data_IF_757007703242
#
_entry.id   IF_757007703242
#
_cell.length_a   1.000
_cell.length_b   1.000
_cell.length_c   1.000
_cell.angle_alpha   90.00
_cell.angle_beta   90.00
_cell.angle_gamma   90.00
#
_symmetry.space_group_name_H-M   'P 1'
#
loop_
_entity.id
_entity.type
_entity.pdbx_description
1 polymer ?
#
# COMPACT_ATOMS: atom_id res chain seq x y z
N UNK A 1 2.89 -19.96 7.11
CA UNK A 1 3.64 -19.67 5.53
C UNK A 1 2.66 -18.38 4.98
N UNK A 2 1.56 -19.15 4.73
CA UNK A 2 0.60 -17.91 3.84
C UNK A 2 0.29 -16.46 5.01
N UNK A 3 0.67 -16.27 5.74
CA UNK A 3 0.38 -14.94 6.75
C UNK A 3 1.80 -14.49 6.72
N UNK A 4 2.69 -14.94 6.69
CA UNK A 4 4.19 -14.20 6.38
C UNK A 4 4.22 -13.57 5.10
N UNK A 5 3.90 -14.60 3.58
CA UNK A 5 3.63 -14.35 2.99
C UNK A 5 3.16 -12.63 2.11
N UNK A 6 1.89 -12.54 3.15
CA UNK A 6 0.77 -11.33 3.56
C UNK A 6 1.64 -10.02 3.78
N UNK A 7 2.67 -10.36 4.49
CA UNK A 7 2.84 -9.31 5.39
C UNK A 7 4.75 -8.92 4.03
N UNK A 8 5.25 -9.88 4.34
CA UNK A 8 6.44 -9.61 2.29
C UNK A 8 5.86 -8.98 1.72
N UNK A 9 4.41 -9.23 0.92
CA UNK A 9 4.02 -8.46 -0.27
C UNK A 9 3.61 -7.27 0.12
N UNK A 10 3.18 -6.83 1.42
CA UNK A 10 2.21 -5.61 1.96
C UNK A 10 3.47 -4.76 1.83
N UNK A 11 4.65 -5.35 2.76
CA UNK A 11 5.86 -4.39 2.61
C UNK A 11 6.66 -4.34 1.46
N UNK A 12 6.34 -4.87 0.72
CA UNK A 12 7.24 -4.41 -0.96
C UNK A 12 7.85 -5.63 -1.50
N UNK A 13 7.32 -7.12 -0.71
CA UNK A 13 7.99 -8.30 -1.70
C UNK A 13 6.79 -9.10 -2.94
N UNK A 14 6.39 -7.45 -3.48
CA UNK A 14 5.47 -7.51 -4.97
C UNK A 14 6.12 -7.19 -5.99
N UNK A 15 5.21 -7.12 -6.90
CA UNK A 15 5.99 -6.97 -8.49
C UNK A 15 6.51 -5.32 -8.80
N UNK A 16 6.20 -4.34 -7.89
CA UNK A 16 6.38 -2.80 -7.84
C UNK A 16 7.39 -3.06 -7.12
N UNK A 17 7.85 -3.77 -6.01
CA UNK A 17 8.99 -3.57 -5.27
C UNK A 17 8.82 -2.42 -4.55
N UNK A 18 7.91 -1.94 -3.91
CA UNK A 18 6.99 -0.86 -3.12
C UNK A 18 6.06 -1.01 -2.06
N UNK A 19 6.18 -0.81 -0.77
CA UNK A 19 5.38 -1.09 0.23
C UNK A 19 4.17 -0.79 -0.22
N UNK A 20 2.52 -1.35 0.13
CA UNK A 20 1.41 -0.57 0.67
C UNK A 20 1.04 0.21 1.56
N UNK A 21 1.84 0.86 2.80
CA UNK A 21 1.91 1.23 3.67
C UNK A 21 2.75 2.48 4.05
N UNK A 22 1.72 3.69 3.63
CA UNK A 22 2.51 4.83 4.09
C UNK A 22 3.63 4.97 5.14
N UNK A 23 4.68 5.18 4.61
CA UNK A 23 5.81 5.89 5.60
C UNK A 23 6.33 4.32 6.24
N UNK A 24 6.34 3.13 5.84
CA UNK A 24 6.62 2.01 6.59
C UNK A 24 6.39 0.66 5.47
N UNK A 25 8.06 0.29 5.31
CA UNK A 25 9.07 0.74 6.46
C UNK A 25 9.80 1.91 6.04
N UNK A 26 10.18 2.61 7.14
CA UNK A 26 10.90 4.06 6.25
C UNK A 26 11.91 4.38 5.94
N UNK A 27 12.61 3.17 5.40
CA UNK A 27 13.72 2.76 4.63
C UNK A 27 13.77 2.31 3.23
N UNK A 28 12.28 2.43 2.83
CA UNK A 28 12.08 1.34 1.42
C UNK A 28 11.07 2.27 0.69
N UNK A 29 10.88 2.17 -0.01
CA UNK A 29 9.98 2.50 -0.97
C UNK A 29 8.44 2.15 -0.29
N UNK A 30 7.03 3.73 -0.53
CA UNK A 30 6.40 3.38 0.22
C UNK A 30 5.62 4.53 -0.51
N UNK A 31 4.34 4.77 -0.48
CA UNK A 31 3.33 5.89 -0.77
C UNK A 31 3.67 7.10 -0.33
N UNK A 32 4.05 7.79 -1.75
CA UNK A 32 4.38 9.35 -1.03
C UNK A 32 3.28 10.33 -1.65
N UNK A 33 2.58 9.71 -2.14
CA UNK A 33 1.54 10.83 -2.99
C UNK A 33 0.02 10.28 -3.00
N UNK A 34 0.11 9.59 -1.80
CA UNK A 34 -1.59 9.10 -1.80
C UNK A 34 -2.67 9.63 -2.43
N UNK A 35 -3.89 8.78 -2.66
CA UNK A 35 -5.12 9.92 -2.87
C UNK A 35 -6.07 10.11 -1.28
N UNK A 36 -4.95 11.41 -1.01
CA UNK A 36 -5.96 12.09 0.14
C UNK A 36 -5.58 13.12 0.77
N UNK A 37 -6.80 13.77 0.89
CA UNK A 37 -7.02 15.55 1.28
C UNK A 37 -5.88 16.02 2.79
N UNK A 38 -5.36 15.04 3.16
CA UNK A 38 -5.01 15.08 4.05
C UNK A 38 -2.97 15.83 3.67
N UNK A 39 -3.05 14.41 3.35
CA UNK A 39 -1.20 14.62 2.31
C UNK A 39 -1.68 16.12 1.56
N UNK A 40 -2.46 15.74 0.62
CA UNK A 40 -2.68 16.85 -0.58
C UNK A 40 -2.58 18.13 -0.27
N UNK A 41 -3.44 18.44 0.39
CA UNK A 41 -4.27 19.90 0.96
C UNK A 41 -3.16 20.66 2.12
N UNK A 42 -2.75 19.76 3.19
CA UNK A 42 -2.31 19.75 4.27
C UNK A 42 -1.06 19.41 4.44
N UNK A 43 -0.28 18.68 4.24
CA UNK A 43 0.55 17.98 4.16
C UNK A 43 1.00 16.99 5.65
N UNK A 44 -0.34 16.30 5.83
CA UNK A 44 -0.24 16.04 7.10
C UNK A 44 0.54 14.22 6.83
N UNK A 45 1.33 13.75 7.95
CA UNK A 45 1.57 12.59 7.11
C UNK A 45 0.16 11.58 7.47
N UNK A 46 0.29 10.50 7.16
CA UNK A 46 -0.77 9.67 7.43
C UNK A 46 0.02 8.23 7.45
N UNK A 47 1.12 7.91 8.62
CA UNK A 47 2.19 7.00 8.90
C UNK A 47 1.36 5.82 9.12
N UNK A 48 1.43 4.53 8.37
CA UNK A 48 0.55 3.44 8.97
C UNK A 48 -0.57 2.89 8.03
N UNK A 49 -1.16 4.54 7.24
CA UNK A 49 -2.02 4.04 6.35
C UNK A 49 -2.12 2.91 5.17
N UNK A 50 -2.64 2.03 5.02
CA UNK A 50 -2.93 1.10 4.26
C UNK A 50 -3.45 1.67 2.82
N UNK A 51 -2.91 1.59 1.48
CA UNK A 51 -3.31 2.25 0.62
C UNK A 51 -4.34 0.85 -0.11
N UNK A 52 -5.50 0.98 -0.93
CA UNK A 52 -6.02 -0.08 -1.75
C UNK A 52 -5.15 -1.17 -2.08
N UNK A 53 -4.40 -0.67 -3.46
CA UNK A 53 -3.27 -1.54 -3.80
C UNK A 53 -3.57 -1.53 -5.31
N UNK A 54 -3.33 -2.60 -5.63
CA UNK A 54 -3.13 -2.64 -7.06
C UNK A 54 -4.44 -3.54 -7.55
N UNK A 55 -5.29 -2.87 -8.47
CA UNK A 55 -6.28 -3.56 -9.16
C UNK A 55 -6.12 -3.93 -10.84
N UNK A 56 -7.32 -4.65 -11.17
CA UNK A 56 -7.36 -4.82 -12.47
C UNK A 56 -6.67 -3.83 -13.52
N UNK A 57 -5.98 -4.03 -14.60
CA UNK A 57 -5.91 -2.90 -15.83
C UNK A 57 -7.57 -2.31 -16.18
N UNK A 58 -8.42 -2.87 -16.79
CA UNK A 58 -9.69 -3.04 -16.66
C UNK A 58 -10.24 -2.37 -15.65
N UNK A 59 -10.62 -2.57 -14.37
CA UNK A 59 -10.88 -1.23 -13.64
C UNK A 59 -10.56 -0.24 -14.01
N UNK A 60 -9.30 0.18 -13.60
CA UNK A 60 -8.46 1.25 -13.73
C UNK A 60 -8.75 2.03 -14.70
N UNK A 61 -8.74 1.42 -16.07
CA UNK A 61 -9.17 2.16 -17.73
C UNK A 61 -10.40 2.49 -17.71
N UNK A 62 -11.43 2.22 -16.24
CA UNK A 62 -12.92 2.53 -16.90
C UNK A 62 -13.53 3.03 -15.73
N UNK A 63 -12.42 3.77 -15.02
CA UNK A 63 -13.11 4.51 -13.84
C UNK A 63 -13.18 6.06 -14.56
N UNK A 64 -13.41 6.82 -13.91
CA UNK A 64 -14.06 8.30 -14.42
C UNK A 64 -13.12 9.52 -13.43
N UNK A 65 -12.58 10.13 -14.08
CA UNK A 65 -11.73 11.49 -13.48
C UNK A 65 -10.53 10.87 -12.93
N UNK A 66 -9.92 9.77 -13.02
CA UNK A 66 -8.58 9.20 -12.82
C UNK A 66 -7.68 9.78 -13.90
N UNK A 67 -6.33 10.46 -13.58
CA UNK A 67 -5.42 10.63 -13.68
C UNK A 67 -3.99 10.76 -13.28
N UNK A 68 -3.39 10.24 -13.65
CA UNK A 68 -2.26 10.32 -12.96
C UNK A 68 -1.37 11.84 -13.73
N UNK A 69 -1.42 12.57 -12.52
CA UNK A 69 -0.56 13.80 -12.32
C UNK A 69 0.81 13.50 -12.32
N UNK A 70 1.73 13.07 -12.34
CA UNK A 70 3.36 12.79 -12.13
C UNK A 70 3.10 11.09 -13.35
N UNK A 71 4.51 11.04 -13.60
CA UNK A 71 5.15 10.36 -14.25
C UNK A 71 5.31 8.88 -13.00
N UNK A 72 3.98 7.91 -13.97
CA UNK A 72 4.26 6.48 -13.89
C UNK A 72 5.64 6.13 -13.08
N UNK A 73 6.35 5.95 -11.77
CA UNK A 73 7.41 5.52 -11.54
C UNK A 73 7.73 4.18 -11.65
N UNK A 74 6.49 3.15 -11.86
CA UNK A 74 5.80 1.68 -12.43
C UNK A 74 5.71 1.71 -13.45
N UNK A 75 6.00 2.51 -13.97
CA UNK A 75 5.74 1.85 -15.69
C UNK A 75 6.23 0.77 -16.29
N UNK A 76 7.40 0.14 -15.84
CA UNK A 76 7.88 -0.91 -16.37
C UNK A 76 7.71 -2.38 -15.85
N UNK A 77 6.64 -2.30 -14.48
CA UNK A 77 5.71 -3.42 -13.91
C UNK A 77 4.70 -3.00 -14.31
N UNK A 78 4.43 -2.19 -14.62
CA UNK A 78 2.35 -2.34 -15.46
C UNK A 78 2.43 -3.60 -16.07
N UNK A 79 1.22 -4.01 -16.29
CA UNK A 79 0.72 -4.88 -16.88
C UNK A 79 -0.86 -4.67 -17.37
N UNK A 80 -1.12 -5.51 -18.10
CA UNK A 80 -2.68 -5.37 -19.14
C UNK A 80 -3.78 -6.26 -17.43
N UNK A 81 -2.69 -7.13 -16.71
CA UNK A 81 -3.53 -7.47 -16.14
C UNK A 81 -3.91 -6.66 -14.80
N UNK A 82 -2.54 -6.26 -14.43
CA UNK A 82 -2.75 -5.78 -12.73
C UNK A 82 -2.47 -4.17 -12.85
N UNK A 83 -2.33 -3.05 -12.20
CA UNK A 83 -1.98 -1.72 -12.46
C UNK A 83 -1.91 -1.56 -10.84
N UNK A 84 -0.73 -0.51 -10.37
CA UNK A 84 -0.16 0.50 -8.96
C UNK A 84 0.28 1.08 -9.69
N UNK A 85 -0.33 2.79 -8.91
CA UNK A 85 0.01 3.95 -9.21
C UNK A 85 0.63 4.63 -7.94
N UNK A 86 1.42 5.13 -7.91
CA UNK A 86 1.75 6.04 -6.50
C UNK A 86 1.09 7.51 -7.06
N UNK A 87 0.40 7.38 -7.19
CA UNK A 87 0.02 9.23 -7.64
C UNK A 87 -1.24 9.80 -7.10
N UNK A 88 -1.51 10.91 -6.64
CA UNK A 88 -2.67 11.73 -6.13
C UNK A 88 -4.38 11.47 -6.96
N UNK A 89 -3.84 11.38 -8.16
CA UNK A 89 -5.03 11.19 -9.28
C UNK A 89 -5.50 9.87 -9.23
N UNK A 90 -5.08 8.48 -8.87
CA UNK A 90 -5.21 7.38 -8.54
C UNK A 90 -6.30 6.80 -7.31
N UNK A 91 -7.76 7.46 -7.14
CA UNK A 91 -8.00 6.81 -6.18
C UNK A 91 -8.29 5.26 -6.00
N UNK A 92 -7.90 4.77 -7.30
CA UNK A 92 -8.54 3.25 -7.55
C UNK A 92 -7.39 2.33 -6.92
N UNK A 93 -6.24 2.84 -6.95
CA UNK A 93 -4.69 1.83 -6.13
C UNK A 93 -4.36 2.55 -5.19
N UNK A 94 -4.01 3.69 -5.00
CA UNK A 94 -3.29 4.66 -4.24
C UNK A 94 -4.40 5.21 -2.89
N UNK A 95 -5.88 5.07 -2.81
CA UNK A 95 -6.34 5.89 -1.86
C UNK A 95 -6.11 4.88 -0.63
N UNK A 96 -5.40 5.66 0.95
CA UNK A 96 -5.90 4.70 2.27
C UNK A 96 -6.84 4.56 3.10
N UNK A 97 -7.19 3.30 3.55
CA UNK A 97 -8.48 2.64 3.57
C UNK A 97 -8.14 2.62 5.12
N UNK A 98 -9.77 2.82 5.62
CA UNK A 98 -9.62 2.84 7.30
C UNK A 98 -9.65 1.10 7.70
N UNK A 99 -10.91 0.32 6.63
CA UNK A 99 -10.83 -0.65 6.92
C UNK A 99 -9.53 -1.86 6.56
N UNK A 100 -8.93 -1.17 5.04
CA UNK A 100 -7.52 -1.48 5.22
C UNK A 100 -6.57 -1.88 5.89
N UNK A 101 -6.15 -0.45 6.69
CA UNK A 101 -5.50 -0.38 7.97
C UNK A 101 -5.96 -1.05 8.77
N UNK A 102 -7.30 -1.12 9.16
CA UNK A 102 -7.54 -1.69 10.41
C UNK A 102 -6.86 -3.35 10.81
N UNK A 103 -7.45 -4.05 9.43
CA UNK A 103 -6.76 -4.85 9.73
C UNK A 103 -5.22 -5.57 9.18
N UNK A 104 -4.75 -4.52 8.96
CA UNK A 104 -3.22 -4.58 8.90
C UNK A 104 -2.56 -4.52 10.32
N UNK A 105 -3.47 -3.93 11.03
CA UNK A 105 -2.85 -3.99 12.66
C UNK A 105 -3.83 -4.43 13.15
N UNK A 106 -4.67 -5.50 13.10
CA UNK A 106 -4.68 -6.76 13.85
C UNK A 106 -3.93 -7.80 12.96
N UNK A 107 -3.32 -7.89 11.71
CA UNK A 107 -1.97 -8.56 11.48
C UNK A 107 -1.02 -8.26 11.81
N UNK A 108 -0.66 -7.13 12.18
CA UNK A 108 0.88 -7.00 12.99
C UNK A 108 0.60 -6.87 14.36
N UNK A 109 -1.15 -6.62 14.97
CA UNK A 109 -0.61 -7.42 16.54
C UNK A 109 -0.30 -8.70 16.93
N UNK A 110 -0.80 -9.95 15.75
CA UNK A 110 -0.56 -11.28 15.58
C UNK A 110 0.51 -11.39 15.56
N UNK A 111 1.24 -10.91 14.84
CA UNK A 111 2.83 -11.28 14.58
C UNK A 111 3.53 -10.92 15.87
N UNK A 112 3.75 -9.56 16.67
CA UNK A 112 4.08 -8.82 17.49
C UNK A 112 3.43 -9.93 18.67
N UNK A 113 2.40 -10.73 18.69
CA UNK A 113 2.15 -11.96 19.54
C UNK A 113 2.46 -13.58 19.47
N UNK A 114 2.65 -13.41 18.24
CA UNK A 114 3.65 -14.54 18.04
C UNK A 114 5.04 -14.33 18.80
N UNK A 115 6.02 -13.04 18.22
CA UNK A 115 7.21 -13.66 18.56
C UNK A 115 7.35 -13.15 20.27
N UNK A 116 6.16 -12.45 20.40
CA UNK A 116 6.36 -12.48 22.55
C UNK A 116 6.18 -13.87 22.81
N UNK A 117 4.96 -14.84 22.50
CA UNK A 117 5.23 -15.85 22.73
C UNK A 117 6.24 -16.70 22.45
N UNK A 118 6.66 -16.66 21.42
CA UNK A 118 8.01 -18.02 21.47
C UNK A 118 9.39 -16.88 22.25
N UNK A 119 9.31 -15.97 22.76
CA UNK A 119 10.55 -15.83 23.37
C UNK A 119 10.08 -16.29 25.08
N UNK A 120 9.08 -16.48 25.61
CA UNK A 120 8.89 -16.72 27.22
C UNK A 120 8.70 -18.19 26.45
N UNK A 121 8.96 -19.09 25.92
CA UNK A 121 9.14 -20.42 25.67
C UNK A 121 10.42 -20.64 25.38
N UNK A 122 11.81 -19.76 25.47
CA UNK A 122 13.45 -19.88 25.24
C UNK A 122 13.61 -19.74 26.75
#
# INVERSE_FOLDING_TARGET
>A
ELEQANFDWLFGCNPWGTSMVYGLPSWGDTPVDPHSAFTHLKKYPIDGGLVDGPVYGSIYNNLIGIKLYEPDEYKTFQSNLAVYHDDYGDYSTNEPTMDGTASLIYLLAAKENEVRTNKGKK
#
